data_IF_442468394591
#
_entry.id   IF_442468394591
#
_cell.length_a   1.000
_cell.length_b   1.000
_cell.length_c   1.000
_cell.angle_alpha   90.00
_cell.angle_beta   90.00
_cell.angle_gamma   90.00
#
_symmetry.space_group_name_H-M   'P 1'
#
loop_
_entity.id
_entity.type
_entity.pdbx_description
1 polymer ?
#
# COMPACT_ATOMS: atom_id res chain seq x y z
N UNK A 1 5.04 -18.00 -2.10
CA UNK A 1 5.78 -19.14 -2.60
C UNK A 1 7.16 -18.15 -2.07
N UNK A 2 7.51 -19.24 -1.07
CA UNK A 2 9.24 -19.04 -0.48
C UNK A 2 10.05 -19.01 -1.46
N UNK A 3 11.15 -18.24 -1.80
CA UNK A 3 12.28 -18.56 -2.91
C UNK A 3 13.51 -18.82 -1.69
N UNK A 4 13.82 -19.88 -1.94
CA UNK A 4 15.29 -20.47 -1.57
C UNK A 4 16.22 -20.69 -2.99
N UNK A 5 17.49 -20.35 -2.44
CA UNK A 5 18.25 -20.57 -3.87
C UNK A 5 19.48 -21.17 -3.37
N UNK A 6 20.09 -22.10 -3.48
CA UNK A 6 21.10 -22.97 -3.21
C UNK A 6 22.66 -22.64 -3.74
N UNK A 7 23.54 -21.98 -2.60
CA UNK A 7 25.29 -21.73 -3.36
C UNK A 7 25.92 -22.59 -3.14
N UNK A 8 26.30 -23.47 -4.25
CA UNK A 8 27.15 -23.91 -4.85
C UNK A 8 27.79 -23.84 -6.18
N UNK A 9 28.27 -22.89 -6.55
CA UNK A 9 29.08 -23.06 -7.43
C UNK A 9 30.79 -23.06 -7.04
N UNK A 10 31.49 -24.12 -7.48
CA UNK A 10 33.40 -24.13 -6.85
C UNK A 10 33.56 -25.16 -7.81
N UNK A 11 34.06 -25.16 -9.17
CA UNK A 11 35.00 -26.24 -10.23
C UNK A 11 35.94 -26.65 -9.21
N UNK A 12 36.38 -27.96 -9.12
CA UNK A 12 37.45 -28.67 -8.14
C UNK A 12 37.66 -30.02 -9.20
N UNK A 13 39.27 -29.96 -9.12
CA UNK A 13 39.52 -30.76 -10.40
C UNK A 13 39.46 -31.86 -10.36
N UNK A 14 39.59 -32.69 -11.56
CA UNK A 14 39.35 -34.38 -11.86
C UNK A 14 39.88 -34.67 -11.27
N UNK A 15 38.85 -36.07 -10.44
CA UNK A 15 39.89 -37.52 -10.27
C UNK A 15 39.17 -38.21 -10.97
N UNK A 16 40.11 -39.20 -11.26
CA UNK A 16 39.51 -40.68 -12.41
C UNK A 16 39.39 -41.89 -11.38
N UNK A 17 38.40 -42.53 -11.67
CA UNK A 17 37.85 -43.51 -11.20
C UNK A 17 37.97 -44.47 -10.20
N UNK A 18 37.03 -45.01 -9.67
CA UNK A 18 36.56 -46.73 -9.53
C UNK A 18 35.64 -47.04 -9.78
N UNK A 19 35.84 -48.22 -10.83
CA UNK A 19 34.50 -48.98 -11.94
C UNK A 19 33.57 -49.15 -10.74
N UNK A 20 32.28 -49.25 -10.84
CA UNK A 20 30.81 -50.06 -10.61
C UNK A 20 30.26 -50.35 -11.81
N UNK A 21 30.50 -51.82 -12.24
CA UNK A 21 29.70 -52.73 -13.30
C UNK A 21 28.29 -52.55 -13.25
N UNK A 22 27.76 -52.38 -13.92
CA UNK A 22 26.08 -52.94 -13.92
C UNK A 22 25.61 -52.62 -15.25
N UNK A 23 25.50 -54.10 -15.77
CA UNK A 23 25.25 -54.00 -17.50
C UNK A 23 23.58 -53.94 -17.41
N UNK A 24 23.48 -53.18 -18.62
CA UNK A 24 21.71 -52.42 -19.11
C UNK A 24 21.33 -53.87 -19.97
N UNK A 25 20.49 -54.34 -19.66
CA UNK A 25 19.74 -55.34 -20.33
C UNK A 25 18.28 -54.55 -21.28
N UNK A 26 18.44 -54.32 -22.58
CA UNK A 26 17.58 -53.62 -23.16
C UNK A 26 17.30 -55.19 -24.31
N UNK A 27 15.61 -55.50 -23.64
CA UNK A 27 15.14 -56.70 -24.81
C UNK A 27 14.27 -55.98 -25.73
N UNK A 28 14.40 -55.70 -26.81
CA UNK A 28 13.27 -54.92 -28.19
C UNK A 28 13.76 -56.40 -28.58
N UNK A 29 12.35 -57.17 -29.32
CA UNK A 29 12.40 -57.92 -29.87
C UNK A 29 11.01 -58.04 -31.26
N UNK A 30 11.11 -57.69 -32.30
CA UNK A 30 10.47 -57.31 -33.16
C UNK A 30 9.91 -58.74 -34.62
N UNK A 31 8.83 -59.35 -34.47
CA UNK A 31 8.63 -60.16 -35.51
C UNK A 31 7.34 -59.81 -35.74
N UNK A 32 6.33 -59.39 -36.53
CA UNK A 32 6.66 -59.73 -38.39
C UNK A 32 5.46 -60.53 -38.42
N UNK A 33 4.19 -60.16 -38.99
CA UNK A 33 3.77 -60.43 -40.14
C UNK A 33 2.22 -60.13 -40.89
N UNK A 34 2.21 -59.99 -42.05
CA UNK A 34 0.77 -58.84 -42.13
C UNK A 34 0.14 -59.66 -42.12
N UNK A 35 -1.82 -59.04 -42.16
CA UNK A 35 -2.38 -59.66 -43.93
C UNK A 35 -3.80 -58.71 -43.79
N UNK A 36 -3.49 -57.77 -44.86
CA UNK A 36 -4.92 -57.54 -45.71
C UNK A 36 -6.29 -57.22 -45.00
N UNK A 37 -7.35 -56.29 -45.69
CA UNK A 37 -8.31 -55.98 -46.43
C UNK A 37 -9.52 -55.23 -46.21
N UNK A 38 -9.75 -54.83 -46.61
CA UNK A 38 -11.70 -54.41 -47.19
C UNK A 38 -12.62 -53.51 -45.45
N UNK A 39 -12.93 -52.51 -46.06
CA UNK A 39 -13.51 -51.52 -46.40
C UNK A 39 -15.12 -51.11 -45.87
N UNK A 40 -15.44 -49.51 -46.21
CA UNK A 40 -16.31 -49.30 -45.72
C UNK A 40 -16.97 -48.15 -45.22
N UNK A 41 -17.33 -46.55 -45.55
CA UNK A 41 -18.42 -46.21 -45.56
C UNK A 41 -18.95 -45.78 -44.87
N UNK A 42 -19.50 -44.41 -44.27
CA UNK A 42 -20.75 -43.47 -44.13
C UNK A 42 -20.87 -43.30 -42.39
N UNK A 43 -21.03 -42.06 -41.82
CA UNK A 43 -21.70 -40.89 -41.01
C UNK A 43 -22.08 -41.68 -39.77
N UNK A 44 -22.19 -41.06 -38.28
CA UNK A 44 -23.00 -40.33 -38.28
C UNK A 44 -22.53 -39.35 -36.54
N UNK A 45 -22.43 -38.24 -36.57
CA UNK A 45 -23.21 -37.17 -35.76
C UNK A 45 -22.80 -37.69 -33.85
N UNK A 46 -22.24 -37.20 -32.76
CA UNK A 46 -22.88 -36.22 -31.82
C UNK A 46 -23.08 -37.29 -30.27
N UNK A 47 -21.65 -36.61 -29.74
CA UNK A 47 -21.85 -36.65 -28.24
C UNK A 47 -21.65 -37.74 -27.28
N UNK A 48 -20.86 -37.48 -26.64
CA UNK A 48 -20.85 -38.38 -25.43
C UNK A 48 -20.23 -39.61 -24.91
N UNK A 49 -18.76 -39.71 -24.61
CA UNK A 49 -18.33 -40.48 -23.19
C UNK A 49 -16.91 -39.89 -23.05
N UNK A 50 -16.30 -39.60 -22.11
CA UNK A 50 -14.92 -39.60 -21.37
C UNK A 50 -14.89 -41.36 -21.17
N UNK A 51 -13.79 -41.57 -21.92
CA UNK A 51 -12.80 -43.07 -21.29
C UNK A 51 -11.62 -41.99 -21.86
N UNK A 52 -10.41 -42.98 -20.86
CA UNK A 52 -9.30 -42.83 -21.09
C UNK A 52 -8.28 -43.50 -22.11
N UNK A 53 -7.48 -42.77 -22.65
CA UNK A 53 -6.22 -43.63 -22.82
C UNK A 53 -5.13 -43.02 -22.96
N UNK A 54 -4.00 -42.67 -22.29
CA UNK A 54 -2.47 -42.91 -22.52
C UNK A 54 -1.74 -41.56 -23.34
N UNK A 55 -1.94 -39.84 -22.49
CA UNK A 55 -0.93 -39.44 -22.95
C UNK A 55 0.09 -39.31 -21.65
N UNK A 56 1.35 -39.90 -22.28
CA UNK A 56 2.27 -39.93 -20.62
C UNK A 56 2.91 -38.78 -20.52
N UNK A 57 2.43 -38.40 -18.88
CA UNK A 57 2.69 -37.25 -18.45
C UNK A 57 4.11 -37.27 -17.82
N UNK A 58 5.31 -37.60 -18.00
CA UNK A 58 6.39 -37.54 -17.52
C UNK A 58 6.21 -36.71 -15.56
N UNK A 59 5.53 -37.42 -14.77
CA UNK A 59 5.72 -37.33 -13.19
C UNK A 59 7.33 -37.11 -12.89
N UNK A 60 7.84 -35.64 -13.03
CA UNK A 60 8.87 -35.48 -11.87
C UNK A 60 8.60 -35.40 -10.97
N UNK A 61 9.31 -36.30 -9.95
CA UNK A 61 8.93 -36.27 -8.44
C UNK A 61 9.41 -35.05 -7.63
N UNK A 62 8.60 -33.93 -6.49
CA UNK A 62 9.26 -33.26 -6.48
C UNK A 62 10.80 -33.53 -5.43
N UNK A 63 11.59 -33.26 -5.57
CA UNK A 63 12.91 -33.40 -5.12
C UNK A 63 12.40 -32.72 -3.39
N UNK A 64 12.07 -33.41 -2.82
CA UNK A 64 12.36 -33.10 -1.33
C UNK A 64 14.00 -33.07 -1.00
N UNK A 65 14.71 -31.74 -0.23
CA UNK A 65 15.84 -31.85 -0.27
C UNK A 65 15.94 -32.85 1.05
N UNK A 66 17.06 -33.80 0.71
CA UNK A 66 17.57 -34.77 1.20
C UNK A 66 18.29 -33.99 2.68
N UNK A 67 17.81 -33.96 3.75
CA UNK A 67 18.58 -33.61 5.00
C UNK A 67 19.70 -34.58 5.35
N UNK A 68 21.26 -33.86 4.75
CA UNK A 68 22.03 -34.62 5.43
C UNK A 68 22.05 -34.91 6.42
N UNK A 69 22.14 -36.33 7.10
CA UNK A 69 22.29 -36.71 8.23
C UNK A 69 24.03 -37.03 8.42
N UNK A 70 24.72 -36.13 8.57
CA UNK A 70 26.03 -36.10 9.41
C UNK A 70 25.91 -34.25 10.51
N UNK A 71 26.44 -34.90 11.76
CA UNK A 71 26.01 -33.62 12.83
C UNK A 71 27.02 -32.89 12.83
N UNK A 72 26.68 -31.76 13.04
CA UNK A 72 27.18 -30.65 13.79
C UNK A 72 26.35 -29.54 13.42
N UNK A 73 25.23 -29.58 14.63
CA UNK A 73 23.90 -28.69 14.51
C UNK A 73 24.10 -27.25 15.56
N UNK A 74 24.77 -26.50 14.18
CA UNK A 74 24.64 -24.97 14.59
C UNK A 74 23.31 -24.39 13.88
N UNK A 75 22.64 -24.19 14.08
CA UNK A 75 21.10 -23.84 13.66
C UNK A 75 21.20 -22.50 12.73
N UNK A 76 21.83 -22.56 12.00
CA UNK A 76 22.19 -21.40 10.99
C UNK A 76 20.78 -21.27 9.98
N UNK A 77 19.66 -20.89 10.04
CA UNK A 77 18.29 -20.74 9.62
C UNK A 77 18.66 -18.91 8.24
N UNK A 78 18.81 -19.40 7.35
CA UNK A 78 19.30 -18.25 6.19
C UNK A 78 17.98 -17.45 6.15
N UNK A 79 18.25 -15.61 6.08
CA UNK A 79 17.45 -15.03 6.02
C UNK A 79 16.54 -14.96 5.14
N UNK A 80 15.16 -15.08 5.60
CA UNK A 80 13.98 -15.26 4.13
C UNK A 80 13.13 -14.17 4.57
N UNK A 81 12.51 -13.67 2.79
CA UNK A 81 11.49 -12.66 3.06
C UNK A 81 10.22 -13.33 2.67
N UNK A 82 9.36 -13.02 3.23
CA UNK A 82 8.25 -13.29 2.46
C UNK A 82 6.71 -12.90 1.85
N UNK A 83 6.17 -12.29 0.59
CA UNK A 83 4.41 -11.40 1.02
C UNK A 83 3.94 -12.24 1.76
N UNK A 84 3.79 -11.19 2.75
CA UNK A 84 1.97 -11.26 3.32
C UNK A 84 0.86 -10.87 2.77
N UNK A 85 0.81 -9.46 2.06
CA UNK A 85 0.30 -8.73 1.33
C UNK A 85 0.68 -8.09 0.33
N UNK A 86 0.24 -7.83 -0.96
CA UNK A 86 0.73 -7.08 -2.12
C UNK A 86 0.71 -8.12 -3.08
N UNK A 87 0.33 -7.78 -4.58
CA UNK A 87 0.34 -8.29 -5.75
C UNK A 87 1.05 -7.89 -7.08
N UNK A 88 1.08 -8.83 -8.35
CA UNK A 88 1.50 -7.70 -9.20
C UNK A 88 3.17 -7.76 -9.81
N UNK A 89 3.19 -7.38 -10.69
CA UNK A 89 5.03 -7.89 -11.40
C UNK A 89 5.60 -7.17 -11.10
N UNK A 90 5.52 -5.73 -10.15
CA UNK A 90 6.22 -5.01 -9.37
C UNK A 90 6.85 -4.99 -8.25
N UNK A 91 6.14 -5.39 -7.28
CA UNK A 91 5.99 -5.63 -6.02
C UNK A 91 6.87 -7.60 -6.10
N UNK A 92 6.41 -8.25 -6.68
CA UNK A 92 7.02 -9.99 -7.09
C UNK A 92 8.74 -9.41 -7.13
N UNK A 93 9.06 -8.60 -7.99
CA UNK A 93 10.42 -8.04 -8.60
C UNK A 93 11.29 -7.36 -7.28
N UNK A 94 10.51 -6.63 -6.48
CA UNK A 94 11.37 -5.63 -5.61
C UNK A 94 11.53 -6.62 -4.54
N UNK A 95 10.16 -8.01 -4.14
CA UNK A 95 11.04 -8.42 -2.98
C UNK A 95 11.86 -9.64 -3.68
N UNK A 96 11.96 -10.34 -4.55
CA UNK A 96 12.80 -11.10 -5.26
C UNK A 96 14.16 -10.34 -5.49
N UNK A 97 14.32 -8.98 -5.28
CA UNK A 97 15.71 -8.22 -5.28
C UNK A 97 15.88 -8.30 -3.86
N UNK A 98 15.18 -7.81 -2.89
CA UNK A 98 15.45 -7.87 -1.64
C UNK A 98 15.73 -9.20 -1.20
N UNK A 99 15.43 -10.62 -1.38
CA UNK A 99 15.33 -11.54 -1.05
C UNK A 99 17.22 -12.53 -1.98
N UNK A 100 17.21 -11.81 -3.11
CA UNK A 100 18.91 -11.73 -3.69
C UNK A 100 19.87 -11.41 -2.84
N UNK A 101 19.30 -10.23 -2.36
CA UNK A 101 20.40 -8.95 -1.85
C UNK A 101 20.35 -9.98 0.39
N UNK A 102 19.69 -10.29 0.56
CA UNK A 102 19.95 -11.03 1.81
C UNK A 102 20.85 -12.18 1.83
N UNK A 103 19.90 -12.72 1.05
CA UNK A 103 21.09 -14.40 0.22
C UNK A 103 22.63 -13.79 0.22
N UNK A 104 22.66 -13.05 -0.32
CA UNK A 104 24.20 -12.76 -0.55
C UNK A 104 25.12 -12.21 0.95
N UNK A 105 24.31 -11.89 1.42
CA UNK A 105 24.75 -11.44 3.01
C UNK A 105 24.71 -10.37 4.04
N UNK A 106 23.55 -9.05 3.07
CA UNK A 106 23.51 -7.41 2.56
C UNK A 106 22.59 -7.78 3.88
N UNK A 107 22.67 -6.95 4.83
CA UNK A 107 22.27 -6.47 5.53
C UNK A 107 21.50 -5.12 5.66
N UNK A 108 19.97 -5.02 6.57
CA UNK A 108 19.00 -4.01 6.14
C UNK A 108 20.15 -3.11 7.37
N UNK A 109 20.08 -1.39 6.38
CA UNK A 109 20.64 -0.65 6.98
C UNK A 109 19.77 0.10 7.84
N UNK A 110 20.03 0.52 9.21
CA UNK A 110 19.01 1.67 9.90
C UNK A 110 19.14 3.11 9.45
N UNK A 111 18.10 3.71 9.35
CA UNK A 111 17.79 5.18 8.43
C UNK A 111 17.42 6.00 10.21
N UNK A 112 18.71 7.13 9.81
CA UNK A 112 19.12 7.89 11.44
C UNK A 112 17.60 8.56 11.48
N UNK A 113 17.06 9.16 10.59
CA UNK A 113 15.84 9.63 10.72
C UNK A 113 14.46 9.54 10.58
N UNK A 114 13.57 9.88 11.02
CA UNK A 114 11.81 9.34 11.44
C UNK A 114 11.78 9.18 12.93
N UNK A 115 10.64 8.73 13.55
CA UNK A 115 9.81 8.86 14.26
C UNK A 115 10.03 6.95 15.14
N UNK A 116 10.41 6.34 13.93
CA UNK A 116 10.10 4.58 14.16
C UNK A 116 11.07 4.16 13.42
N UNK A 117 11.38 2.66 13.26
CA UNK A 117 12.20 1.77 12.82
C UNK A 117 12.09 1.89 11.36
N UNK A 118 13.22 2.28 10.09
CA UNK A 118 13.23 2.47 8.89
C UNK A 118 14.43 2.33 8.62
N UNK A 119 14.51 1.01 7.09
CA UNK A 119 15.48 0.26 6.91
C UNK A 119 15.32 0.31 5.33
N UNK A 120 16.82 0.63 4.93
CA UNK A 120 16.74 0.67 3.63
C UNK A 120 17.67 -1.00 2.85
N UNK A 121 17.33 -1.36 2.37
CA UNK A 121 18.53 -2.59 1.57
C UNK A 121 18.81 -2.32 0.28
N UNK A 122 19.88 -2.34 0.27
CA UNK A 122 20.89 -2.49 -0.97
C UNK A 122 21.42 -3.72 -1.65
N UNK A 123 21.59 -3.27 -3.52
CA UNK A 123 21.70 -4.76 -3.98
C UNK A 123 23.58 -4.92 -3.26
N UNK A 124 24.43 -6.00 -4.40
CA UNK A 124 25.80 -6.34 -4.46
C UNK A 124 26.84 -5.06 -4.64
N UNK A 125 26.09 -4.03 -5.71
CA UNK A 125 26.72 -2.92 -5.84
C UNK A 125 26.53 -1.63 -4.73
N UNK A 126 25.78 -1.88 -4.10
CA UNK A 126 25.74 -0.79 -3.17
C UNK A 126 24.51 0.01 -3.52
N UNK A 127 23.75 0.07 -4.12
CA UNK A 127 22.52 0.82 -4.44
C UNK A 127 21.01 0.60 -3.99
N UNK A 128 20.55 0.92 -3.54
CA UNK A 128 19.69 1.58 -2.82
C UNK A 128 17.90 0.43 -3.70
N UNK A 129 17.35 -0.47 -3.13
CA UNK A 129 16.69 -1.53 -3.70
C UNK A 129 15.17 -0.85 -2.62
N UNK A 130 15.30 -0.99 -1.52
CA UNK A 130 14.17 -1.03 -1.02
C UNK A 130 14.20 -0.24 0.56
N UNK A 131 13.31 0.32 0.76
CA UNK A 131 12.69 0.92 2.36
C UNK A 131 12.10 -0.19 3.06
N UNK A 132 11.93 -0.78 3.70
CA UNK A 132 11.41 -1.33 5.02
C UNK A 132 11.07 -0.80 6.53
N UNK A 133 9.70 -0.84 7.00
CA UNK A 133 9.08 -0.31 8.27
C UNK A 133 8.64 -1.54 8.72
N UNK A 134 9.25 -2.12 9.97
CA UNK A 134 8.76 -3.09 10.55
C UNK A 134 7.44 -2.18 11.72
N UNK A 135 6.80 -3.34 11.16
CA UNK A 135 4.98 -3.26 12.59
C UNK A 135 5.58 -2.73 13.92
N UNK A 136 6.32 -3.58 14.21
CA UNK A 136 6.77 -3.90 15.62
C UNK A 136 7.74 -2.88 16.37
N UNK A 137 7.88 -1.71 15.19
CA UNK A 137 9.12 -0.83 15.65
C UNK A 137 8.86 0.75 14.93
N UNK A 138 7.28 0.88 15.10
CA UNK A 138 6.59 2.09 14.81
C UNK A 138 6.96 2.96 15.77
N UNK A 139 6.32 4.53 15.39
CA UNK A 139 6.03 5.39 16.77
C UNK A 139 5.16 4.64 17.83
N UNK A 140 5.50 4.76 18.95
CA UNK A 140 4.92 4.06 20.25
C UNK A 140 4.93 2.34 20.36
N UNK A 141 5.48 1.85 19.55
CA UNK A 141 5.58 0.59 19.32
C UNK A 141 6.42 0.34 20.48
N UNK A 142 6.07 -1.44 20.81
CA UNK A 142 7.12 -1.77 21.80
C UNK A 142 8.79 -1.82 21.36
N UNK A 143 8.79 -2.03 19.87
CA UNK A 143 10.07 -2.58 19.72
C UNK A 143 10.83 -0.97 18.68
N UNK A 144 10.22 0.20 19.27
CA UNK A 144 10.37 1.49 18.66
C UNK A 144 12.25 1.42 19.22
N UNK A 145 13.40 1.82 17.94
CA UNK A 145 14.48 1.88 18.01
C UNK A 145 14.57 3.33 18.20
N UNK A 146 13.81 4.30 18.86
CA UNK A 146 14.27 5.72 18.76
C UNK A 146 13.67 6.72 19.98
N UNK A 147 13.52 5.20 21.32
CA UNK A 147 13.09 5.77 22.70
C UNK A 147 11.82 5.95 22.43
N UNK A 148 10.72 6.19 21.44
CA UNK A 148 9.53 6.67 21.59
C UNK A 148 8.55 5.24 21.55
N UNK A 149 8.98 4.19 22.12
CA UNK A 149 8.15 3.62 22.37
C UNK A 149 7.38 2.79 23.50
N UNK A 150 7.20 1.41 23.97
CA UNK A 150 6.28 0.81 25.00
C UNK A 150 4.58 0.76 25.14
N UNK A 151 4.63 1.14 24.30
CA UNK A 151 2.96 0.81 24.13
C UNK A 151 2.68 -0.33 23.17
N UNK A 152 1.20 -1.09 23.29
CA UNK A 152 0.88 -2.26 22.85
C UNK A 152 0.22 -1.88 21.72
N UNK A 153 0.58 -3.14 20.49
CA UNK A 153 -0.32 -2.81 19.10
C UNK A 153 -1.90 -2.93 19.48
N UNK A 154 -2.28 -1.87 18.51
CA UNK A 154 -3.95 -1.59 18.24
C UNK A 154 -4.25 -0.81 19.33
N UNK A 155 -3.18 0.05 20.08
CA UNK A 155 -3.49 1.29 21.07
C UNK A 155 -3.54 2.45 20.05
N UNK A 156 -4.25 3.33 20.14
CA UNK A 156 -4.13 4.81 19.43
C UNK A 156 -2.61 5.31 18.99
N UNK A 157 -2.73 5.48 18.13
CA UNK A 157 -0.64 5.90 17.41
C UNK A 157 -0.51 6.93 17.80
N UNK A 158 0.42 8.07 16.97
CA UNK A 158 0.91 9.12 16.89
C UNK A 158 -0.06 9.89 15.97
N UNK A 159 -0.98 9.61 15.05
CA UNK A 159 -2.50 10.43 15.04
C UNK A 159 -3.43 9.45 15.43
N UNK A 160 -4.37 9.74 16.42
CA UNK A 160 -5.15 8.97 17.35
C UNK A 160 -6.57 8.07 16.33
N UNK A 161 -6.60 8.19 15.22
CA UNK A 161 -7.13 7.83 13.96
C UNK A 161 -6.45 6.77 13.69
N UNK A 162 -5.24 6.68 13.74
CA UNK A 162 -4.74 5.30 13.48
C UNK A 162 -3.91 4.69 14.49
N UNK A 163 -4.01 3.16 14.46
CA UNK A 163 -3.67 2.86 15.53
C UNK A 163 -1.71 1.89 15.55
N UNK A 164 -0.97 2.24 16.63
CA UNK A 164 0.30 1.41 16.72
C UNK A 164 0.31 0.17 15.93
N UNK A 165 1.16 0.05 14.94
CA UNK A 165 0.87 -1.02 14.02
C UNK A 165 0.62 -1.41 13.21
N UNK A 166 -0.30 -0.87 12.60
CA UNK A 166 -1.26 -0.15 11.89
C UNK A 166 -0.84 0.49 10.17
N UNK A 167 0.51 1.02 10.16
CA UNK A 167 0.90 1.66 9.06
C UNK A 167 1.01 1.02 8.43
N UNK A 168 2.06 0.16 8.07
CA UNK A 168 2.66 -0.90 7.21
C UNK A 168 1.35 -1.42 6.14
N UNK A 169 0.08 -1.22 6.43
CA UNK A 169 -0.75 -2.03 5.96
C UNK A 169 -1.58 -0.76 4.99
N UNK A 170 -1.23 0.40 5.30
CA UNK A 170 -2.05 1.98 4.79
C UNK A 170 -1.07 2.09 4.24
N UNK A 171 0.45 2.00 3.99
CA UNK A 171 1.44 2.06 2.96
C UNK A 171 0.93 1.12 1.64
N UNK A 172 1.15 -0.07 1.93
CA UNK A 172 0.32 -1.21 0.84
C UNK A 172 -1.22 -0.25 0.55
N UNK A 173 -2.08 0.01 0.94
CA UNK A 173 -3.28 0.82 0.51
C UNK A 173 -3.34 1.48 -0.20
N UNK A 174 -2.39 2.75 0.03
CA UNK A 174 -1.71 3.95 -0.83
C UNK A 174 -1.38 2.88 -2.83
N UNK A 175 -0.44 2.14 -2.35
CA UNK A 175 -0.29 1.84 -3.70
C UNK A 175 -1.10 0.82 -4.65
N UNK A 176 -2.03 0.11 -3.51
CA UNK A 176 -3.45 -0.72 -4.19
C UNK A 176 -4.23 0.85 -5.03
N UNK A 177 -4.61 1.99 -4.18
CA UNK A 177 -5.30 3.04 -4.40
C UNK A 177 -4.42 3.56 -5.72
N UNK A 178 -3.55 3.68 -5.76
CA UNK A 178 -2.89 4.56 -7.22
C UNK A 178 -2.91 3.73 -8.39
N UNK A 179 -4.63 3.88 -8.89
CA UNK A 179 -5.46 3.19 -10.35
C UNK A 179 -3.61 3.91 -11.42
N UNK A 180 -3.11 2.98 -11.94
CA UNK A 180 -2.46 3.18 -13.00
C UNK A 180 -1.21 3.83 -12.76
N UNK A 181 -1.50 3.57 -11.29
CA UNK A 181 0.10 4.45 -10.99
C UNK A 181 0.21 6.14 -11.33
N UNK A 182 -0.84 6.73 -11.38
CA UNK A 182 -0.66 8.31 -11.56
C UNK A 182 0.00 9.17 -10.60
N UNK A 183 -0.75 8.80 -9.74
CA UNK A 183 0.41 9.40 -8.38
C UNK A 183 1.59 9.20 -8.54
N UNK A 184 2.20 7.99 -8.59
CA UNK A 184 3.27 7.40 -9.29
C UNK A 184 3.78 6.72 -7.96
N UNK A 185 3.14 6.40 -7.12
CA UNK A 185 2.94 5.53 -5.85
C UNK A 185 4.07 4.17 -5.86
N UNK A 186 5.40 4.36 -5.49
CA UNK A 186 6.42 3.05 -5.45
C UNK A 186 5.34 1.57 -4.87
N UNK A 187 6.35 0.58 -5.90
CA UNK A 187 5.93 -0.82 -5.34
C UNK A 187 5.88 -1.13 -4.11
N UNK A 188 4.74 -1.14 -3.60
CA UNK A 188 4.78 -1.61 -1.62
C UNK A 188 4.15 -2.62 -1.54
N UNK A 189 4.23 -3.91 -0.40
CA UNK A 189 4.23 -4.60 -0.57
C UNK A 189 3.97 -4.80 1.42
N UNK A 190 3.11 -5.33 1.87
CA UNK A 190 3.59 -6.17 3.41
C UNK A 190 4.34 -7.42 3.31
N UNK A 191 5.24 -7.67 3.90
CA UNK A 191 5.90 -8.53 3.79
C UNK A 191 6.47 -9.30 5.42
N UNK A 192 7.00 -10.34 5.39
CA UNK A 192 7.51 -11.01 6.33
C UNK A 192 8.85 -11.31 6.36
N UNK A 193 9.79 -10.97 7.31
CA UNK A 193 11.37 -10.89 7.28
C UNK A 193 11.72 -12.41 8.40
N UNK A 194 12.50 -13.07 8.64
CA UNK A 194 12.45 -14.23 9.56
C UNK A 194 13.85 -14.44 9.25
N UNK A 195 14.80 -14.07 10.40
CA UNK A 195 16.15 -14.31 10.37
C UNK A 195 17.14 -12.83 9.78
N UNK A 196 16.68 -11.99 10.10
CA UNK A 196 16.71 -10.96 9.05
C UNK A 196 17.41 -9.83 10.08
N UNK A 197 18.53 -8.94 10.29
CA UNK A 197 19.10 -8.94 11.75
C UNK A 197 18.64 -7.12 11.25
N UNK A 198 17.04 -7.27 11.99
CA UNK A 198 16.67 -5.91 12.41
C UNK A 198 17.35 -5.39 14.09
N UNK A 199 16.97 -3.86 14.34
CA UNK A 199 17.31 -3.77 15.65
C UNK A 199 17.10 -4.39 16.36
N UNK A 200 17.72 -4.80 17.56
CA UNK A 200 17.68 -5.41 18.63
C UNK A 200 17.74 -4.44 19.84
N UNK A 201 16.41 -4.37 20.58
CA UNK A 201 16.49 -3.18 21.87
C UNK A 201 17.38 -4.01 22.89
N UNK A 202 18.26 -2.79 23.18
CA UNK A 202 19.03 -3.19 24.41
C UNK A 202 19.01 -3.99 25.59
N UNK A 203 17.23 -3.64 25.97
CA UNK A 203 16.94 -4.32 27.40
C UNK A 203 16.74 -6.00 26.81
N UNK A 204 16.42 -6.12 25.89
CA UNK A 204 16.42 -7.57 25.07
C UNK A 204 17.77 -7.64 25.12
N UNK A 205 18.80 -7.30 24.56
CA UNK A 205 19.85 -7.61 24.48
C UNK A 205 20.54 -8.25 25.88
N UNK A 206 19.92 -7.43 27.31
CA UNK A 206 20.55 -8.03 28.22
C UNK A 206 20.21 -9.37 28.93
N UNK A 207 18.73 -10.13 28.36
CA UNK A 207 18.25 -10.99 28.44
C UNK A 207 18.84 -12.18 27.29
N UNK A 208 19.62 -12.10 25.75
CA UNK A 208 19.82 -12.24 25.26
C UNK A 208 21.46 -12.30 25.04
N UNK A 209 22.21 -12.49 26.25
CA UNK A 209 23.16 -12.99 26.67
C UNK A 209 23.70 -14.44 26.10
N UNK A 210 22.21 -15.03 25.78
CA UNK A 210 22.79 -16.10 24.97
C UNK A 210 22.86 -15.52 23.72
N UNK A 211 23.96 -16.59 23.17
CA UNK A 211 24.23 -16.29 21.42
C UNK A 211 23.39 -16.56 20.00
N UNK A 212 21.97 -16.06 20.24
CA UNK A 212 21.18 -16.21 19.81
C UNK A 212 20.48 -14.75 18.89
N UNK A 213 20.18 -14.58 17.52
CA UNK A 213 19.90 -13.76 17.15
C UNK A 213 18.72 -13.74 17.46
N UNK A 214 17.83 -12.37 17.57
CA UNK A 214 16.32 -12.14 17.92
C UNK A 214 15.52 -13.09 16.70
N UNK A 215 15.14 -14.11 16.97
CA UNK A 215 14.43 -15.15 15.74
C UNK A 215 13.30 -14.92 15.34
N UNK A 216 12.58 -13.98 15.78
CA UNK A 216 11.38 -13.56 15.56
C UNK A 216 11.02 -12.62 14.13
N UNK A 217 10.23 -13.51 13.65
CA UNK A 217 9.91 -13.29 12.73
C UNK A 217 9.27 -11.49 12.47
N UNK A 218 9.73 -10.73 11.68
CA UNK A 218 8.69 -9.20 11.48
C UNK A 218 7.92 -9.10 10.48
N UNK A 219 7.28 -8.63 10.97
CA UNK A 219 5.83 -8.05 9.79
C UNK A 219 6.63 -7.02 9.63
N UNK A 220 6.84 -5.85 8.20
CA UNK A 220 6.87 -5.06 7.57
C UNK A 220 5.98 -4.08 6.41
N UNK A 221 6.23 -2.97 6.10
CA UNK A 221 5.61 -2.84 4.73
C UNK A 221 7.11 -2.92 3.72
N UNK A 222 7.63 -2.97 2.96
CA UNK A 222 8.44 -2.90 1.97
C UNK A 222 7.67 -1.94 0.85
N UNK A 223 8.81 -0.87 0.15
CA UNK A 223 8.43 -0.26 -0.33
C UNK A 223 9.73 0.16 -1.77
N UNK A 224 9.71 0.28 -2.91
CA UNK A 224 10.87 0.42 -3.99
C UNK A 224 11.29 1.37 -3.12
N UNK A 225 12.62 2.00 -3.06
CA UNK A 225 13.29 2.91 -2.86
C UNK A 225 13.66 3.39 -4.52
N UNK A 226 13.29 5.08 -4.69
CA UNK A 226 13.04 5.55 -5.74
C UNK A 226 14.64 6.60 -5.68
N UNK A 227 15.44 6.83 -6.70
CA UNK A 227 16.30 7.56 -7.01
C UNK A 227 15.99 8.91 -6.84
N UNK A 228 16.35 9.65 -5.94
CA UNK A 228 15.59 11.26 -5.96
C UNK A 228 17.31 12.08 -5.52
N UNK A 229 17.55 13.07 -5.37
CA UNK A 229 18.39 14.14 -4.76
C UNK A 229 17.81 14.84 -3.59
N UNK A 230 16.72 14.93 -3.99
CA UNK A 230 15.76 16.37 -2.98
C UNK A 230 14.84 15.54 -2.77
N UNK A 231 13.94 15.93 -1.04
CA UNK A 231 12.60 15.97 -1.24
C UNK A 231 11.94 17.74 -1.76
N UNK A 232 10.87 17.50 -1.44
CA UNK A 232 10.50 19.14 -2.12
C UNK A 232 10.43 20.14 -0.71
N UNK A 233 11.21 19.73 0.02
CA UNK A 233 11.16 20.72 0.73
C UNK A 233 12.27 21.47 0.85
N UNK A 234 13.51 21.31 -0.18
CA UNK A 234 14.44 21.61 -0.23
C UNK A 234 14.62 22.78 -1.58
N UNK A 235 13.37 22.59 -2.80
CA UNK A 235 13.08 23.16 -3.75
C UNK A 235 11.39 24.16 -3.50
N UNK A 236 11.46 25.45 -4.59
CA UNK A 236 10.39 26.15 -4.28
C UNK A 236 9.67 25.27 -4.99
N UNK A 237 8.10 25.48 -4.50
CA UNK A 237 6.97 24.88 -5.27
C UNK A 237 7.32 25.55 -7.26
N UNK A 238 7.40 26.44 -7.38
CA UNK A 238 8.13 26.96 -8.90
C UNK A 238 8.31 25.86 -9.21
N UNK A 239 9.11 25.31 -8.86
CA UNK A 239 9.95 23.89 -9.48
C UNK A 239 9.15 22.74 -9.59
N UNK A 240 7.94 22.25 -9.29
CA UNK A 240 7.09 21.15 -9.84
C UNK A 240 5.74 21.27 -10.53
N UNK A 241 5.86 19.95 -10.80
CA UNK A 241 4.78 20.69 -12.30
C UNK A 241 3.23 19.90 -11.62
N UNK A 242 2.50 20.80 -12.35
CA UNK A 242 0.95 21.05 -12.25
C UNK A 242 0.33 19.43 -11.72
N UNK A 243 0.48 19.35 -12.91
CA UNK A 243 0.43 17.55 -12.86
C UNK A 243 0.55 16.50 -11.99
N UNK A 244 1.62 16.75 -11.48
CA UNK A 244 2.57 16.18 -10.65
C UNK A 244 1.86 16.37 -8.87
N UNK A 245 1.90 17.33 -8.54
CA UNK A 245 0.88 18.12 -8.02
C UNK A 245 -0.78 17.56 -7.66
N UNK A 246 -1.16 17.76 -8.70
CA UNK A 246 -2.88 17.30 -8.70
C UNK A 246 -2.49 15.89 -8.47
N UNK A 247 -1.97 14.85 -9.25
CA UNK A 247 -1.88 13.50 -8.70
C UNK A 247 -1.65 12.96 -7.76
N UNK A 248 -0.90 13.69 -6.82
CA UNK A 248 -0.42 13.80 -5.56
C UNK A 248 -1.48 13.75 -4.83
N UNK A 249 -2.17 15.21 -4.90
CA UNK A 249 -3.30 15.25 -4.58
C UNK A 249 -4.85 14.95 -4.61
N UNK A 250 -4.92 14.55 -5.67
CA UNK A 250 -6.10 13.89 -5.98
C UNK A 250 -6.17 12.52 -5.35
N UNK A 251 -4.86 11.69 -5.16
CA UNK A 251 -4.78 10.59 -4.58
C UNK A 251 -4.96 10.62 -2.88
N UNK A 252 -4.13 11.92 -2.06
CA UNK A 252 -4.34 12.45 -0.87
C UNK A 252 -5.56 12.45 -0.48
N UNK A 253 -6.34 13.22 -0.87
CA UNK A 253 -7.96 13.70 -1.02
C UNK A 253 -8.36 12.36 -0.66
N UNK A 254 -8.58 11.12 -1.69
CA UNK A 254 -9.35 10.00 -1.32
C UNK A 254 -9.01 9.44 -0.39
N UNK A 255 -7.44 9.43 -0.24
CA UNK A 255 -6.87 8.28 0.80
C UNK A 255 -6.98 9.22 2.50
N UNK A 256 -7.68 10.56 2.54
CA UNK A 256 -7.25 11.43 3.67
C UNK A 256 -5.79 11.31 4.34
N UNK A 257 -5.03 11.81 3.77
CA UNK A 257 -3.39 11.50 3.85
C UNK A 257 -3.41 12.50 5.12
N UNK A 258 -2.89 11.93 6.57
CA UNK A 258 -2.96 12.99 7.80
C UNK A 258 -1.48 14.08 7.77
N UNK A 259 -0.61 13.15 6.83
CA UNK A 259 0.48 13.65 6.81
C UNK A 259 1.51 13.62 5.72
N UNK A 260 0.84 14.59 4.60
CA UNK A 260 1.47 15.01 3.50
C UNK A 260 2.22 16.29 3.38
N UNK A 261 3.32 16.19 4.27
CA UNK A 261 4.49 17.52 4.53
C UNK A 261 5.74 17.76 2.65
N UNK A 262 6.38 18.44 2.88
CA UNK A 262 7.27 18.38 1.56
C UNK A 262 8.10 17.44 1.68
N UNK A 263 8.58 16.58 2.69
CA UNK A 263 9.79 15.92 2.92
C UNK A 263 9.20 14.30 2.99
N UNK A 264 7.81 14.42 2.36
CA UNK A 264 7.30 13.11 2.06
C UNK A 264 6.83 12.68 0.57
N UNK A 265 7.50 14.24 -0.36
CA UNK A 265 7.55 14.06 -1.62
C UNK A 265 8.99 14.36 -2.05
N UNK A 266 9.44 12.59 -2.72
CA UNK A 266 10.62 13.08 -3.69
C UNK A 266 10.44 13.67 -4.68
N UNK A 267 11.72 14.31 -4.79
CA UNK A 267 11.94 14.94 -6.68
C UNK A 267 12.46 13.90 -7.55
N UNK A 268 12.37 13.75 -8.35
CA UNK A 268 12.40 12.81 -9.59
C UNK A 268 14.06 13.49 -10.40
N UNK A 269 14.94 12.53 -10.33
CA UNK A 269 16.46 12.57 -11.04
C UNK A 269 16.60 12.79 -12.11
N UNK A 270 16.05 13.37 -12.87
CA UNK A 270 16.24 13.39 -14.14
C UNK A 270 17.91 13.42 -14.90
N UNK A 271 17.91 12.45 -15.97
CA UNK A 271 19.27 12.33 -16.12
C UNK A 271 19.64 13.63 -16.98
N UNK A 272 21.01 14.29 -16.91
CA UNK A 272 21.16 15.45 -16.84
C UNK A 272 21.61 15.23 -18.69
N UNK A 273 21.43 14.38 -19.33
CA UNK A 273 22.01 14.19 -20.76
C UNK A 273 20.75 14.69 -22.13
N UNK A 274 19.32 15.24 -21.23
CA UNK A 274 18.66 16.06 -21.74
C UNK A 274 18.03 17.10 -21.67
N UNK A 275 19.37 17.83 -20.82
CA UNK A 275 19.12 19.14 -20.92
C UNK A 275 19.09 20.03 -21.46
N UNK A 276 18.40 20.04 -22.78
CA UNK A 276 18.35 21.51 -23.31
C UNK A 276 17.44 22.36 -22.60
N UNK A 277 18.63 23.77 -22.15
CA UNK A 277 18.10 25.19 -22.54
C UNK A 277 16.60 25.47 -21.87
N UNK A 278 16.01 25.57 -20.52
CA UNK A 278 14.79 26.28 -20.29
C UNK A 278 13.94 25.70 -19.35
N UNK A 279 14.11 26.29 -18.21
CA UNK A 279 12.74 25.82 -16.81
C UNK A 279 12.14 24.52 -16.57
N UNK A 280 13.52 23.64 -16.07
CA UNK A 280 13.37 22.05 -15.78
C UNK A 280 12.34 21.85 -14.76
N UNK A 281 10.83 21.68 -14.91
CA UNK A 281 9.73 21.27 -13.90
C UNK A 281 9.72 20.10 -13.69
N UNK A 282 9.94 19.55 -12.56
CA UNK A 282 10.39 18.31 -12.06
C UNK A 282 8.77 17.55 -11.96
N UNK A 283 9.06 16.56 -11.84
CA UNK A 283 8.32 15.27 -11.04
C UNK A 283 8.24 14.60 -9.82
N UNK A 284 7.45 14.79 -8.99
CA UNK A 284 7.33 13.80 -7.77
C UNK A 284 6.77 12.89 -7.65
N UNK A 285 7.11 12.10 -7.01
CA UNK A 285 7.04 10.88 -6.25
C UNK A 285 6.53 10.83 -4.67
N UNK A 286 5.59 10.85 -4.33
CA UNK A 286 5.25 10.39 -2.48
C UNK A 286 5.18 9.48 -2.40
N UNK A 287 5.32 9.10 -1.13
CA UNK A 287 5.96 8.28 -0.31
C UNK A 287 5.51 8.33 1.80
N UNK A 288 5.54 7.55 1.99
CA UNK A 288 5.49 7.60 3.46
C UNK A 288 3.96 7.93 3.78
N UNK A 289 3.03 6.75 2.91
CA UNK A 289 1.67 6.93 3.19
C UNK A 289 0.80 6.23 4.88
N UNK A 290 1.84 6.08 5.54
CA UNK A 290 1.85 5.33 6.81
C UNK A 290 0.49 5.98 7.60
N UNK A 291 0.33 7.03 7.45
CA UNK A 291 -0.61 7.99 8.33
C UNK A 291 -2.19 8.20 7.76
N UNK A 292 -2.55 7.05 6.10
CA UNK A 292 -3.62 7.40 5.51
C UNK A 292 -4.68 6.87 6.27
N UNK A 293 -5.74 7.04 5.46
CA UNK A 293 -7.32 5.91 6.03
C UNK A 293 -7.25 5.99 7.48
N UNK A 294 -7.77 6.96 8.01
CA UNK A 294 -8.49 7.08 9.45
C UNK A 294 -9.66 6.50 9.66
N UNK A 295 -9.88 6.26 10.97
CA UNK A 295 -10.90 5.46 11.28
C UNK A 295 -12.54 6.29 11.19
N UNK A 296 -11.64 7.89 11.59
CA UNK A 296 -13.16 8.72 11.52
C UNK A 296 -11.95 9.99 10.96
N UNK A 297 -13.06 10.82 10.58
CA UNK A 297 -12.54 12.10 9.86
C UNK A 297 -11.85 12.87 11.25
N UNK A 298 -10.36 13.23 10.58
CA UNK A 298 -9.46 13.21 11.56
C UNK A 298 -9.03 15.00 10.41
N UNK A 299 -7.80 15.79 10.91
CA UNK A 299 -7.30 16.59 10.25
C UNK A 299 -6.70 16.13 9.61
N UNK A 300 -6.78 16.60 7.92
CA UNK A 300 -5.98 16.19 7.16
C UNK A 300 -4.75 17.43 6.98
N UNK A 301 -3.37 16.55 6.34
CA UNK A 301 -2.25 17.54 6.42
C UNK A 301 -1.54 17.38 4.97
N UNK A 302 -2.11 19.00 4.14
CA UNK A 302 -1.60 18.94 2.70
C UNK A 302 -0.38 20.09 2.22
N UNK A 303 0.63 19.97 2.16
CA UNK A 303 1.57 20.60 1.48
C UNK A 303 1.28 21.25 0.48
N UNK A 304 0.85 20.53 -0.51
CA UNK A 304 0.64 20.93 -2.05
C UNK A 304 -0.56 21.91 -1.76
N UNK A 305 -1.59 21.72 -0.80
CA UNK A 305 -2.75 23.02 -0.18
C UNK A 305 -2.16 24.17 -0.50
N UNK A 306 -1.04 24.71 -0.34
CA UNK A 306 -0.08 25.50 -0.16
C UNK A 306 0.36 26.10 -1.48
N UNK A 307 0.68 25.48 -2.37
CA UNK A 307 1.46 25.70 -3.82
C UNK A 307 0.60 26.01 -4.21
N UNK A 308 0.64 27.37 -5.35
CA UNK A 308 0.07 27.50 -6.85
C UNK A 308 -0.93 26.94 -7.21
N UNK A 309 0.06 26.04 -7.56
CA UNK A 309 -0.77 24.82 -8.61
C UNK A 309 -1.89 23.98 -8.27
N UNK A 310 -1.83 23.89 -6.90
CA UNK A 310 -3.27 23.65 -6.39
C UNK A 310 -4.71 24.46 -6.68
N UNK A 311 -4.38 25.68 -7.05
CA UNK A 311 -5.46 26.58 -7.16
C UNK A 311 -5.31 26.56 -9.20
N UNK A 312 -5.25 25.72 -9.81
CA UNK A 312 -5.11 25.64 -10.97
C UNK A 312 -6.21 24.42 -11.45
N UNK A 313 -7.38 24.86 -12.60
CA UNK A 313 -7.84 24.25 -12.29
C UNK A 313 -7.29 22.38 -13.16
N UNK A 314 -8.27 21.36 -12.99
CA UNK A 314 -7.76 20.06 -13.21
C UNK A 314 -7.89 20.40 -14.48
N UNK A 315 -7.08 19.12 -15.63
CA UNK A 315 -6.95 18.89 -16.88
C UNK A 315 -7.89 17.86 -16.88
N UNK A 316 -8.33 17.99 -18.44
CA UNK A 316 -8.97 16.79 -19.50
C UNK A 316 -9.02 15.48 -18.82
N UNK A 317 -7.25 15.21 -18.77
CA UNK A 317 -7.27 13.84 -18.41
C UNK A 317 -7.67 13.33 -16.71
N UNK A 318 -7.54 15.01 -15.82
CA UNK A 318 -7.57 14.40 -14.67
C UNK A 318 -9.12 14.46 -14.31
N UNK A 319 -10.04 15.25 -15.50
CA UNK A 319 -10.98 14.82 -14.46
C UNK A 319 -11.63 13.60 -15.56
N UNK A 320 -11.13 13.11 -16.42
CA UNK A 320 -11.48 11.95 -16.58
C UNK A 320 -11.25 10.88 -15.69
N UNK A 321 -9.90 10.58 -14.89
CA UNK A 321 -9.45 9.62 -13.96
C UNK A 321 -10.32 9.86 -12.99
N UNK A 322 -10.47 11.27 -12.51
CA UNK A 322 -11.39 11.33 -11.25
C UNK A 322 -12.79 10.67 -11.48
N UNK A 323 -13.43 11.30 -12.69
CA UNK A 323 -14.81 10.36 -13.17
C UNK A 323 -15.00 8.97 -13.06
N UNK A 324 -13.98 8.33 -13.75
CA UNK A 324 -13.76 6.58 -13.12
C UNK A 324 -13.72 5.74 -12.08
N UNK A 325 -13.12 6.57 -11.13
CA UNK A 325 -12.56 5.94 -9.71
C UNK A 325 -14.04 5.38 -9.18
N UNK A 326 -14.13 4.15 -8.68
CA UNK A 326 -15.24 3.70 -7.88
C UNK A 326 -15.13 3.19 -6.93
N UNK A 327 -15.51 4.30 -5.76
CA UNK A 327 -15.46 4.22 -4.17
C UNK A 327 -15.96 3.15 -3.54
N UNK A 328 -16.61 1.91 -4.41
CA UNK A 328 -17.06 0.70 -3.62
C UNK A 328 -16.26 -0.59 -4.08
N UNK A 329 -15.89 -0.22 -5.46
CA UNK A 329 -14.85 -1.20 -5.71
C UNK A 329 -13.31 -1.21 -5.19
N UNK A 330 -13.58 0.06 -4.72
CA UNK A 330 -11.85 0.34 -4.16
C UNK A 330 -12.04 -0.62 -3.12
N UNK A 331 -13.19 0.07 -2.30
CA UNK A 331 -13.64 -0.54 -0.98
C UNK A 331 -13.64 -1.94 -0.72
N UNK A 332 -14.42 -2.85 -1.63
CA UNK A 332 -14.12 -4.32 -1.90
C UNK A 332 -12.55 -5.01 -2.25
N UNK A 333 -12.12 -4.01 -3.01
CA UNK A 333 -10.18 -4.00 -2.77
C UNK A 333 -9.75 -4.34 -1.81
N UNK A 334 -10.18 -3.26 -1.17
CA UNK A 334 -9.39 -3.28 0.46
C UNK A 334 -9.93 -4.36 1.41
N UNK A 335 -11.09 -4.41 1.21
CA UNK A 335 -11.51 -5.72 2.31
C UNK A 335 -10.80 -6.91 1.89
N UNK A 336 -10.68 -7.24 0.63
CA UNK A 336 -9.86 -8.66 0.14
C UNK A 336 -8.60 -8.46 0.11
N UNK A 337 -7.50 -7.55 -0.10
CA UNK A 337 -6.45 -7.31 0.03
C UNK A 337 -5.81 -7.43 1.27
N UNK A 338 -6.69 -6.14 1.88
CA UNK A 338 -6.23 -5.96 3.48
C UNK A 338 -7.34 -6.30 4.46
N UNK A 339 -7.75 -7.45 4.85
CA UNK A 339 -8.87 -7.76 5.49
C UNK A 339 -8.44 -7.17 7.31
N UNK A 340 -7.12 -6.99 7.30
CA UNK A 340 -7.08 -6.25 8.62
C UNK A 340 -7.53 -4.54 8.89
N UNK A 341 -7.44 -3.80 7.81
CA UNK A 341 -8.15 -2.64 7.76
C UNK A 341 -9.88 -2.63 7.97
N UNK A 342 -9.69 -1.95 9.52
CA UNK A 342 -11.09 -1.29 9.66
C UNK A 342 -11.77 -0.86 8.58
N UNK A 343 -13.46 -1.09 8.50
CA UNK A 343 -14.54 -0.91 7.58
C UNK A 343 -14.52 0.57 8.04
N UNK A 344 -14.21 1.10 9.07
CA UNK A 344 -14.32 3.04 9.46
C UNK A 344 -13.80 3.34 8.26
N UNK A 345 -12.27 3.11 8.54
CA UNK A 345 -11.63 3.86 7.85
C UNK A 345 -11.74 3.30 6.21
N UNK A 346 -12.51 2.46 5.77
CA UNK A 346 -12.39 2.39 3.83
C UNK A 346 -14.16 3.07 4.26
N UNK A 347 -14.77 3.25 5.11
CA UNK A 347 -16.12 4.48 4.76
C UNK A 347 -15.64 5.78 4.76
N UNK A 348 -14.45 6.15 5.27
CA UNK A 348 -13.58 7.44 5.02
C UNK A 348 -13.13 7.11 3.73
N UNK A 349 -12.28 6.78 2.94
CA UNK A 349 -12.01 6.62 1.66
C UNK A 349 -13.20 6.70 1.16
N UNK A 350 -14.48 6.03 0.94
CA UNK A 350 -15.48 5.81 0.15
C UNK A 350 -16.27 7.75 0.35
N UNK A 351 -16.40 8.19 1.51
CA UNK A 351 -16.64 9.49 1.92
C UNK A 351 -15.91 10.41 0.99
N UNK A 352 -14.61 10.29 0.90
CA UNK A 352 -13.65 10.77 0.41
C UNK A 352 -13.30 11.13 -0.98
N UNK A 353 -13.54 10.18 -1.12
CA UNK A 353 -13.50 9.49 -2.94
C UNK A 353 -14.80 9.95 -3.83
N UNK A 354 -16.46 10.10 -2.93
CA UNK A 354 -17.06 10.78 -3.21
C UNK A 354 -17.15 11.92 -3.27
N UNK A 355 -17.04 12.88 -2.12
CA UNK A 355 -16.59 14.21 -2.14
C UNK A 355 -15.98 14.87 -3.64
N UNK A 356 -14.33 13.95 -3.53
CA UNK A 356 -13.27 14.41 -4.79
C UNK A 356 -14.50 14.28 -6.46
N UNK A 357 -14.95 13.31 -6.07
CA UNK A 357 -15.56 13.05 -7.82
C UNK A 357 -17.08 14.71 -7.85
N UNK A 358 -17.57 14.39 -6.68
CA UNK A 358 -18.56 15.60 -6.78
C UNK A 358 -17.92 17.10 -7.12
N UNK A 359 -17.01 17.06 -6.38
CA UNK A 359 -16.43 18.65 -6.61
C UNK A 359 -15.31 18.67 -7.81
N UNK A 360 -14.87 17.92 -8.61
CA UNK A 360 -14.04 17.98 -9.39
C UNK A 360 -15.42 18.18 -10.60
N UNK A 361 -16.43 17.26 -10.39
CA UNK A 361 -17.65 17.89 -11.66
C UNK A 361 -18.66 19.21 -11.46
N UNK A 362 -18.11 19.89 -10.72
CA UNK A 362 -18.60 20.75 -9.81
C UNK A 362 -17.64 21.92 -10.22
N UNK A 363 -16.08 21.51 -10.93
CA UNK A 363 -15.39 22.62 -11.23
C UNK A 363 -14.15 22.93 -10.29
N UNK A 364 -14.18 22.61 -9.15
CA UNK A 364 -13.94 22.86 -7.86
C UNK A 364 -12.10 22.36 -8.20
N UNK A 365 -10.99 23.32 -7.71
CA UNK A 365 -9.99 23.05 -7.84
C UNK A 365 -9.20 22.15 -6.95
N UNK A 366 -8.15 21.90 -6.98
CA UNK A 366 -7.48 20.88 -5.60
C UNK A 366 -7.47 21.70 -4.70
N UNK A 367 -7.21 23.29 -4.81
CA UNK A 367 -6.70 23.65 -3.11
C UNK A 367 -8.40 24.16 -2.69
N UNK A 368 -9.37 24.07 -3.37
CA UNK A 368 -10.90 24.30 -2.88
C UNK A 368 -11.40 23.17 -2.30
N UNK A 369 -10.68 21.62 -2.63
CA UNK A 369 -11.29 21.05 -1.85
C UNK A 369 -10.48 20.24 -0.59
N UNK A 370 -9.11 20.63 -1.40
CA UNK A 370 -8.11 20.30 0.43
C UNK A 370 -8.70 21.33 1.34
N UNK A 371 -9.05 22.67 1.41
CA UNK A 371 -9.66 23.62 2.12
C UNK A 371 -11.04 23.15 2.72
N UNK A 372 -12.09 22.20 1.99
CA UNK A 372 -13.25 21.86 2.03
C UNK A 372 -12.65 20.52 3.54
N UNK A 373 -11.65 20.07 3.51
CA UNK A 373 -11.35 18.66 4.18
C UNK A 373 -10.76 19.80 5.31
N UNK A 374 -9.78 20.43 5.27
CA UNK A 374 -9.10 20.62 6.26
C UNK A 374 -9.65 21.69 7.29
N UNK A 375 -9.37 21.60 8.44
CA UNK A 375 -10.25 22.82 9.65
C UNK A 375 -9.58 23.95 9.54
N UNK A 376 -10.04 24.92 9.97
CA UNK A 376 -9.43 26.35 9.91
C UNK A 376 -9.32 26.35 11.95
N UNK A 377 -8.01 27.35 11.96
CA UNK A 377 -7.63 27.40 13.41
C UNK A 377 -8.43 29.19 13.19
N UNK A 378 -9.17 29.69 14.33
CA UNK A 378 -9.52 30.87 14.94
C UNK A 378 -9.77 31.17 15.78
N UNK A 379 -8.99 32.58 16.63
CA UNK A 379 -8.85 32.62 17.99
C UNK A 379 -8.53 31.89 18.86
N UNK A 380 -7.52 31.09 18.29
CA UNK A 380 -7.30 30.34 19.37
C UNK A 380 -7.99 28.18 19.30
N UNK A 381 -8.82 28.84 18.50
CA UNK A 381 -9.75 27.50 18.70
C UNK A 381 -9.66 26.91 17.10
N UNK A 382 -10.16 25.69 17.25
CA UNK A 382 -10.12 24.82 16.20
C UNK A 382 -11.44 24.47 15.90
N UNK A 383 -12.02 24.76 14.77
CA UNK A 383 -12.69 24.86 14.01
C UNK A 383 -13.08 23.27 12.82
N UNK A 384 -14.27 22.97 12.97
CA UNK A 384 -14.59 21.89 12.13
C UNK A 384 -14.60 21.68 10.60
N UNK A 385 -13.99 21.16 10.08
CA UNK A 385 -13.95 21.47 8.71
C UNK A 385 -15.35 21.94 7.76
N UNK A 386 -15.08 22.03 6.84
CA UNK A 386 -16.31 21.83 5.88
C UNK A 386 -17.35 20.78 5.22
N UNK A 387 -16.54 19.56 5.76
CA UNK A 387 -16.40 18.14 5.27
C UNK A 387 -16.89 18.16 6.18
N UNK A 388 -16.73 18.08 7.87
CA UNK A 388 -17.24 17.44 9.04
C UNK A 388 -18.55 18.52 9.49
N UNK A 389 -18.18 19.32 9.04
CA UNK A 389 -19.89 20.05 9.38
C UNK A 389 -20.99 19.55 8.14
N UNK A 390 -20.61 18.91 6.78
CA UNK A 390 -21.37 18.51 6.23
C UNK A 390 -21.63 16.89 6.66
N UNK A 391 -20.76 16.40 7.52
CA UNK A 391 -21.20 15.29 7.72
C UNK A 391 -21.70 14.53 8.99
N UNK A 392 -21.47 16.01 9.66
CA UNK A 392 -22.70 16.44 10.75
C UNK A 392 -24.08 16.18 10.47
N UNK A 393 -24.46 17.36 9.72
CA UNK A 393 -25.45 17.63 9.58
C UNK A 393 -26.32 16.05 8.55
N UNK A 394 -25.65 15.52 7.91
CA UNK A 394 -25.90 14.56 7.40
C UNK A 394 -26.44 13.70 8.32
N UNK A 395 -25.66 12.84 9.19
CA UNK A 395 -25.96 12.36 10.27
C UNK A 395 -27.22 12.78 11.33
N UNK A 396 -27.64 13.63 11.66
CA UNK A 396 -28.34 14.69 11.86
C UNK A 396 -29.73 14.19 11.21
N UNK A 397 -29.65 13.97 9.86
CA UNK A 397 -30.89 13.87 8.85
C UNK A 397 -31.09 12.22 9.03
N UNK A 398 -30.30 11.11 9.33
CA UNK A 398 -30.74 9.87 9.78
C UNK A 398 -31.45 9.28 10.54
N UNK A 399 -32.65 8.68 10.80
CA UNK A 399 -33.53 8.65 11.98
C UNK A 399 -32.28 7.30 12.17
N UNK A 400 -32.50 7.25 13.98
CA UNK A 400 -31.34 6.43 14.32
C UNK A 400 -32.39 5.55 14.82
N UNK A 401 -32.55 4.17 14.71
CA UNK A 401 -33.06 3.04 15.01
C UNK A 401 -33.43 3.30 15.85
N UNK A 402 -34.61 3.26 16.50
CA UNK A 402 -35.27 3.08 18.12
C UNK A 402 -34.63 1.94 18.90
N UNK A 403 -33.24 1.55 19.16
CA UNK A 403 -32.64 0.27 19.84
C UNK A 403 -31.28 1.39 20.80
N UNK A 404 -31.30 2.54 21.21
CA UNK A 404 -30.54 3.17 22.44
C UNK A 404 -30.91 3.56 23.74
N UNK A 405 -32.46 3.53 24.07
CA UNK A 405 -32.54 3.54 25.73
C UNK A 405 -32.44 1.91 26.33
N UNK A 406 -30.97 1.56 26.49
CA UNK A 406 -30.78 0.57 27.53
C UNK A 406 -29.13 0.40 27.20
N UNK A 407 -28.32 1.00 27.10
CA UNK A 407 -26.66 0.53 27.27
C UNK A 407 -25.82 1.34 28.42
N UNK A 408 -26.28 1.14 29.61
CA UNK A 408 -25.31 1.55 30.52
C UNK A 408 -25.26 0.13 31.15
N UNK A 409 -23.94 0.20 31.19
CA UNK A 409 -23.88 -1.22 31.11
C UNK A 409 -23.31 -2.35 30.06
N UNK A 410 -21.29 -2.36 30.00
CA UNK A 410 -21.09 -3.56 29.63
C UNK A 410 -20.61 -3.69 28.34
N UNK A 411 -19.86 -3.14 27.55
CA UNK A 411 -18.77 -3.79 25.94
C UNK A 411 -17.81 -3.20 26.36
N UNK A 412 -16.72 -4.12 26.77
CA UNK A 412 -15.35 -4.06 27.00
C UNK A 412 -15.36 -4.59 25.33
N UNK A 413 -14.29 -3.55 24.97
CA UNK A 413 -13.79 -3.55 23.12
C UNK A 413 -14.39 -2.35 22.28
N UNK A 414 -15.60 -1.53 22.13
CA UNK A 414 -15.65 -0.44 22.32
C UNK A 414 -14.88 0.46 22.21
N UNK A 415 -14.16 0.97 21.61
CA UNK A 415 -13.51 2.17 21.61
C UNK A 415 -14.17 3.68 21.09
N UNK A 416 -15.21 4.27 22.27
CA UNK A 416 -15.43 5.76 21.99
C UNK A 416 -14.62 6.40 21.91
N UNK A 417 -15.19 7.11 20.49
CA UNK A 417 -13.80 8.13 20.13
C UNK A 417 -13.91 9.08 21.57
N UNK A 418 -13.07 9.07 22.61
CA UNK A 418 -12.58 10.30 23.39
C UNK A 418 -12.14 11.35 23.45
N UNK A 419 -12.48 12.02 21.53
CA UNK A 419 -12.32 13.23 21.31
C UNK A 419 -13.24 13.49 20.29
N UNK A 420 -14.32 12.74 20.10
CA UNK A 420 -15.29 13.92 19.39
C UNK A 420 -15.73 13.58 17.84
N UNK A 421 -15.04 13.13 17.63
CA UNK A 421 -14.60 12.67 15.94
C UNK A 421 -15.32 12.24 15.25
N UNK A 422 -15.51 12.48 13.78
CA UNK A 422 -17.03 11.71 13.19
C UNK A 422 -16.57 10.65 12.57
N UNK A 423 -17.10 9.50 13.63
CA UNK A 423 -16.59 7.78 12.75
C UNK A 423 -17.54 7.27 12.03
N UNK A 424 -17.60 6.58 10.98
CA UNK A 424 -18.52 6.16 10.12
C UNK A 424 -18.50 4.52 10.96
N UNK A 425 -18.08 4.21 11.72
CA UNK A 425 -17.90 2.45 11.65
C UNK A 425 -19.10 2.40 12.82
N UNK A 426 -20.19 3.15 13.20
CA UNK A 426 -21.11 2.89 14.15
C UNK A 426 -22.10 2.50 13.50
N UNK A 427 -22.32 3.34 11.61
CA UNK A 427 -23.55 3.16 11.19
C UNK A 427 -24.04 1.84 10.86
N UNK A 428 -24.88 1.28 11.08
CA UNK A 428 -25.48 -0.07 10.48
C UNK A 428 -25.20 0.09 9.05
N UNK A 429 -25.55 -1.30 8.61
CA UNK A 429 -25.64 -0.98 6.69
C UNK A 429 -26.70 -0.54 5.85
N UNK A 430 -27.97 -0.20 6.70
CA UNK A 430 -29.69 0.86 6.45
C UNK A 430 -29.03 1.98 6.77
N UNK A 431 -28.14 2.42 7.82
CA UNK A 431 -28.22 4.30 8.08
C UNK A 431 -27.10 4.75 7.10
N UNK A 432 -25.96 3.32 6.95
CA UNK A 432 -24.98 4.03 6.00
C UNK A 432 -25.33 4.04 4.50
N UNK A 433 -26.26 3.49 4.07
CA UNK A 433 -26.87 3.61 2.42
C UNK A 433 -27.29 5.10 2.69
N UNK A 434 -28.23 5.39 3.70
CA UNK A 434 -28.97 6.49 4.14
C UNK A 434 -28.37 7.56 3.94
N UNK A 435 -26.84 7.58 4.70
CA UNK A 435 -25.99 8.12 5.10
C UNK A 435 -25.43 8.65 2.93
N UNK A 436 -25.06 7.65 2.95
CA UNK A 436 -24.31 7.85 1.51
C UNK A 436 -25.35 8.76 0.26
N UNK A 437 -26.51 8.26 0.21
CA UNK A 437 -27.77 9.40 -0.45
C UNK A 437 -27.96 10.41 -0.07
N UNK A 438 -28.05 10.92 1.57
CA UNK A 438 -28.44 12.20 1.51
C UNK A 438 -26.87 12.93 1.97
N UNK A 439 -25.67 12.77 2.13
CA UNK A 439 -24.58 12.81 1.84
C UNK A 439 -24.21 13.76 0.21
N UNK A 440 -24.88 12.71 -0.81
CA UNK A 440 -24.79 12.79 -1.83
C UNK A 440 -25.70 14.01 -2.56
N UNK A 441 -26.47 14.18 -1.74
CA UNK A 441 -27.89 15.27 -2.26
C UNK A 441 -27.28 16.69 -1.62
N UNK A 442 -26.97 16.66 -0.01
CA UNK A 442 -26.33 17.77 0.45
C UNK A 442 -24.64 18.32 -0.72
N UNK A 443 -24.02 17.59 -1.21
CA UNK A 443 -22.85 18.10 -1.51
C UNK A 443 -23.48 18.35 -3.12
N UNK A 444 -24.34 18.28 -4.14
CA UNK A 444 -24.77 18.98 -5.09
C UNK A 444 -25.07 20.07 -4.79
N UNK A 445 -26.29 20.35 -3.37
CA UNK A 445 -26.46 21.42 -2.87
C UNK A 445 -25.36 22.79 -2.49
N UNK A 446 -24.03 22.17 -2.07
CA UNK A 446 -23.59 22.90 -1.45
C UNK A 446 -22.47 23.31 -2.69
N UNK A 447 -22.19 22.71 -3.84
CA UNK A 447 -21.44 23.24 -5.07
C UNK A 447 -22.19 23.96 -5.99
N UNK A 448 -23.56 23.90 -6.11
CA UNK A 448 -24.40 24.38 -6.64
C UNK A 448 -24.76 26.12 -6.35
N UNK A 449 -24.39 25.85 -4.79
CA UNK A 449 -24.44 27.17 -3.97
C UNK A 449 -23.07 28.10 -4.12
N UNK A 450 -22.24 27.28 -4.18
CA UNK A 450 -20.59 27.86 -4.29
C UNK A 450 -20.63 28.56 -6.34
N UNK A 451 -21.03 27.77 -7.20
CA UNK A 451 -21.24 27.94 -8.25
C UNK A 451 -21.90 29.35 -8.91
N UNK A 452 -23.42 29.69 -8.18
CA UNK A 452 -24.00 31.09 -7.76
C UNK A 452 -23.20 31.77 -7.27
N UNK A 453 -22.44 31.52 -6.22
CA UNK A 453 -22.04 32.62 -5.43
C UNK A 453 -20.98 33.67 -6.33
N UNK A 454 -19.90 32.31 -6.90
CA UNK A 454 -18.99 32.91 -8.18
C UNK A 454 -19.25 33.61 -8.73
N UNK A 455 -20.70 32.82 -9.80
CA UNK A 455 -21.28 34.00 -10.94
C UNK A 455 -21.48 35.16 -10.57
N UNK A 456 -21.73 35.46 -9.55
CA UNK A 456 -21.92 37.11 -8.94
C UNK A 456 -21.09 37.56 -8.54
N UNK A 457 -20.27 37.19 -8.23
CA UNK A 457 -18.89 38.08 -8.19
C UNK A 457 -18.44 38.46 -9.25
N UNK A 458 -18.33 37.84 -10.76
CA UNK A 458 -18.33 37.61 -11.98
C UNK A 458 -18.79 38.77 -12.21
N UNK A 459 -20.33 39.03 -12.50
CA UNK A 459 -21.29 40.34 -12.71
C UNK A 459 -20.76 41.21 -12.11
N UNK A 460 -20.72 41.34 -10.93
CA UNK A 460 -20.35 42.83 -10.06
C UNK A 460 -18.88 43.47 -10.24
N UNK A 461 -17.71 42.27 -10.40
CA UNK A 461 -16.51 42.97 -11.03
C UNK A 461 -16.52 43.44 -12.58
N UNK A 462 -17.33 42.72 -13.09
CA UNK A 462 -17.84 43.07 -14.61
C UNK A 462 -18.27 44.73 -14.93
N UNK A 463 -19.26 44.84 -13.71
CA UNK A 463 -19.93 46.08 -13.86
C UNK A 463 -19.54 47.09 -13.16
N UNK A 464 -17.99 46.96 -12.67
CA UNK A 464 -17.61 48.17 -12.26
C UNK A 464 -16.33 48.61 -12.65
N UNK A 465 -16.04 48.19 -13.55
CA UNK A 465 -15.22 48.02 -14.86
C UNK A 465 -15.44 49.46 -15.89
#
# INVERSE_FOLDING_TARGET
>A
MAVTIDRHQGFGPFSRSQRCKLQSYGHLDPNVLELSQTGGTLSHSFELAFQADNIHRSFSTPCLPLTTLLGEDLTYHPPRIEIVRGSGAPVHALVVEVAIALASGVQPIPIPSGLGGAYSFRNQNGINIAVAKPVDEEPFALNNPKGLGGQMLGQPGLKKSIRIGETGMRELAAYVLDHGGLAAVPPTALVKFSHAAFSVNPNAAAAAASTVPSHMPKVASLQRFVGHSFDAGELGPSFFSVASVHNIGILDIRIMNLDRHAGNMLVMKHDRNNASYGGMVAELVPIDHGFCLPEWLDDPYFEWLHWPQASIPFSDYELEYISKLDPFKDAEVLRTDIPLLRESAIRVLIVCTILLKQAAAAGLCLAEIGQMMTRKFSGGQELPSEMENICLKVKGCIPRGSHSENCKERTEGGSKCEDGGISFGDLNQGEWEAFLEVFGELLRSVFEDKKCKSKSWNIMEVTEL
#
